data_IF_382902881832
#
_entry.id   IF_382902881832
#
_cell.length_a   1.000
_cell.length_b   1.000
_cell.length_c   1.000
_cell.angle_alpha   90.00
_cell.angle_beta   90.00
_cell.angle_gamma   90.00
#
_symmetry.space_group_name_H-M   'P 1'
#
loop_
_entity.id
_entity.type
_entity.pdbx_description
1 polymer ?
#
# COMPACT_ATOMS: atom_id res chain seq x y z
N UNK A 1 -17.08 0.33 -9.21
CA UNK A 1 -16.53 1.48 -8.18
C UNK A 1 -15.78 0.94 -6.91
N UNK A 2 -14.70 1.07 -6.58
CA UNK A 2 -13.87 1.44 -5.53
C UNK A 2 -14.60 1.81 -4.62
N UNK A 3 -14.40 0.93 -3.48
CA UNK A 3 -15.08 1.63 -1.63
C UNK A 3 -14.42 1.08 -0.60
N UNK A 4 -14.13 1.93 -0.06
CA UNK A 4 -12.82 2.06 1.21
C UNK A 4 -13.62 2.15 2.02
N UNK A 5 -13.50 1.29 3.66
CA UNK A 5 -13.93 0.72 4.66
C UNK A 5 -12.60 0.60 5.86
N UNK A 6 -13.44 0.61 6.78
CA UNK A 6 -12.62 -0.11 7.97
C UNK A 6 -10.98 0.51 8.27
N UNK A 7 -11.28 1.57 7.86
CA UNK A 7 -9.87 2.76 7.80
C UNK A 7 -9.19 2.79 9.11
N UNK A 8 -7.77 2.96 8.72
CA UNK A 8 -7.08 3.31 10.05
C UNK A 8 -5.95 4.06 9.61
N UNK A 9 -5.70 5.11 10.95
CA UNK A 9 -5.17 5.69 10.64
C UNK A 9 -4.01 5.77 10.55
N UNK A 10 -3.19 6.38 9.72
CA UNK A 10 -1.60 6.14 9.48
C UNK A 10 -0.75 7.89 9.42
N UNK A 11 -0.23 8.21 10.38
CA UNK A 11 0.34 9.43 11.30
C UNK A 11 -1.00 9.75 11.51
N UNK A 12 -1.62 11.45 10.38
CA UNK A 12 -2.65 11.93 10.77
C UNK A 12 -3.52 12.03 9.98
N UNK A 13 -3.45 10.67 8.47
CA UNK A 13 -4.86 10.45 7.95
C UNK A 13 -5.15 9.22 8.01
N UNK A 14 -6.51 8.83 8.11
CA UNK A 14 -6.95 7.36 7.95
C UNK A 14 -7.03 6.71 6.14
N UNK A 15 -5.41 6.62 5.97
CA UNK A 15 -5.16 6.13 4.25
C UNK A 15 -4.90 4.74 3.95
N UNK A 16 -4.91 3.78 5.62
CA UNK A 16 -5.12 2.20 5.43
C UNK A 16 -6.37 1.46 6.15
N UNK A 17 -6.81 0.87 5.07
CA UNK A 17 -8.06 -0.17 5.31
C UNK A 17 -8.39 -1.17 4.41
N UNK A 18 -9.45 -1.36 4.26
CA UNK A 18 -9.95 -2.70 3.26
C UNK A 18 -10.40 -1.81 2.17
N UNK A 19 -10.21 -2.33 1.07
CA UNK A 19 -10.64 -2.09 -0.39
C UNK A 19 -12.08 -3.13 -0.73
N UNK A 20 -12.81 -2.74 -1.87
CA UNK A 20 -14.02 -3.49 -1.83
C UNK A 20 -14.19 -3.13 -3.84
N UNK A 21 -14.17 -3.86 -4.33
CA UNK A 21 -15.05 -3.85 -6.14
C UNK A 21 -16.18 -4.05 -5.50
N UNK A 22 -16.71 -3.40 -5.99
CA UNK A 22 -18.31 -3.35 -6.29
C UNK A 22 -18.81 -2.62 -7.61
N UNK A 23 -19.85 -3.66 -7.87
CA UNK A 23 -20.12 -4.62 -9.74
C UNK A 23 -21.54 -3.36 -9.27
N UNK A 24 -21.86 -2.62 -10.40
CA UNK A 24 -22.87 -1.79 -10.24
C UNK A 24 -24.20 -2.21 -10.84
N UNK A 25 -24.01 -3.60 -12.03
CA UNK A 25 -24.61 -4.03 -12.61
C UNK A 25 -25.30 -5.09 -12.00
N UNK A 26 -24.25 -5.96 -11.26
CA UNK A 26 -24.73 -7.16 -10.51
C UNK A 26 -25.25 -7.00 -8.70
N UNK A 27 -24.88 -5.99 -8.74
CA UNK A 27 -24.70 -5.41 -6.86
C UNK A 27 -24.08 -6.78 -6.41
N UNK A 28 -22.83 -6.58 -6.60
CA UNK A 28 -21.78 -7.69 -6.14
C UNK A 28 -20.65 -6.73 -5.52
N UNK A 29 -19.97 -7.24 -4.61
CA UNK A 29 -19.25 -6.27 -4.03
C UNK A 29 -17.70 -7.71 -3.45
N UNK A 30 -16.77 -7.63 -4.04
CA UNK A 30 -16.19 -8.00 -3.60
C UNK A 30 -14.56 -7.75 -3.06
N UNK A 31 -13.61 -8.13 -2.00
CA UNK A 31 -12.65 -7.64 -0.83
C UNK A 31 -11.77 -7.37 -1.83
N UNK A 32 -10.06 -6.65 -2.16
CA UNK A 32 -8.99 -6.66 -2.70
C UNK A 32 -8.47 -7.43 -1.86
N UNK A 33 -7.25 -7.99 -2.51
CA UNK A 33 -6.24 -8.65 -1.36
C UNK A 33 -6.72 -9.75 -0.31
N UNK A 34 -7.61 -10.73 -0.79
CA UNK A 34 -7.97 -11.77 0.14
C UNK A 34 -6.81 -12.59 0.85
N UNK A 35 -5.64 -12.31 0.12
CA UNK A 35 -4.85 -13.00 0.91
C UNK A 35 -4.08 -12.12 1.85
N UNK A 36 -4.30 -11.34 1.94
CA UNK A 36 -3.27 -10.26 2.31
C UNK A 36 -3.81 -9.79 3.82
N UNK A 37 -3.09 -9.13 5.10
CA UNK A 37 -3.59 -8.92 6.15
C UNK A 37 -4.73 -7.78 6.20
N UNK A 38 -5.77 -7.92 6.92
CA UNK A 38 -6.68 -7.49 7.21
C UNK A 38 -6.54 -5.73 7.30
N UNK A 39 -7.09 -4.78 6.99
CA UNK A 39 -6.59 -3.59 7.16
C UNK A 39 -4.81 -2.86 6.81
N UNK A 40 -4.28 -3.53 5.79
CA UNK A 40 -3.07 -3.57 4.80
C UNK A 40 -3.01 -2.93 4.16
N UNK A 41 -4.33 -2.23 3.33
CA UNK A 41 -4.09 -1.66 1.97
C UNK A 41 -4.56 -0.23 2.02
N UNK A 42 -3.91 0.43 1.07
CA UNK A 42 -3.07 1.81 0.97
C UNK A 42 -3.72 2.23 -0.67
N UNK A 43 -4.35 3.53 -1.17
CA UNK A 43 -4.42 3.65 -2.50
C UNK A 43 -4.93 2.91 -3.46
N UNK A 44 -5.71 2.03 -2.99
CA UNK A 44 -6.36 1.30 -4.49
C UNK A 44 -6.51 2.22 -5.59
N UNK A 45 -6.58 2.01 -6.78
CA UNK A 45 -6.87 2.40 -8.09
C UNK A 45 -6.87 1.59 -9.36
N UNK A 46 -7.86 1.74 -10.37
CA UNK A 46 -8.08 1.00 -11.51
C UNK A 46 -6.82 1.62 -12.52
N UNK A 47 -6.55 0.62 -12.97
CA UNK A 47 -6.09 0.58 -14.37
C UNK A 47 -6.96 1.86 -15.78
N UNK A 48 -6.56 2.49 -15.93
CA UNK A 48 -7.02 2.76 -17.14
C UNK A 48 -8.44 2.51 -18.03
N UNK A 49 -7.51 0.93 -18.42
CA UNK A 49 -8.72 -0.06 -19.38
C UNK A 49 -9.80 -0.34 -18.06
N UNK A 50 -9.81 -0.92 -16.55
CA UNK A 50 -10.41 -0.78 -15.92
C UNK A 50 -10.63 -2.35 -15.55
N UNK A 51 -9.48 -3.19 -15.70
CA UNK A 51 -9.21 -4.59 -15.99
C UNK A 51 -8.74 -5.25 -15.17
N UNK A 52 -7.47 -4.05 -14.25
CA UNK A 52 -6.36 -4.25 -12.97
C UNK A 52 -7.24 -3.59 -11.85
N UNK A 53 -6.66 -3.57 -10.85
CA UNK A 53 -6.41 -3.08 -9.80
C UNK A 53 -5.52 -2.90 -8.79
N UNK A 54 -4.43 -1.95 -9.02
CA UNK A 54 -3.42 -1.86 -8.40
C UNK A 54 -3.67 -0.80 -6.61
N UNK A 55 -2.62 -1.38 -5.77
CA UNK A 55 -2.59 -0.71 -4.27
C UNK A 55 -1.51 -1.11 -3.77
N UNK A 56 -1.16 -0.89 -3.29
CA UNK A 56 -0.35 -0.64 -1.78
C UNK A 56 -0.65 -1.65 -0.53
N UNK A 57 0.23 -2.52 -0.63
CA UNK A 57 0.11 -3.43 0.95
C UNK A 57 1.01 -3.15 2.04
N UNK A 58 0.70 -2.87 3.17
CA UNK A 58 1.41 -2.34 4.53
C UNK A 58 1.42 -3.69 5.46
N UNK A 59 2.88 -4.94 5.48
CA UNK A 59 2.67 -5.18 6.03
C UNK A 59 3.83 -5.42 7.74
N UNK A 60 2.77 -5.48 8.66
CA UNK A 60 4.03 -5.32 9.94
C UNK A 60 4.65 -6.26 10.36
N UNK A 61 5.90 -5.54 10.10
CA UNK A 61 6.60 -7.10 10.56
C UNK A 61 6.89 -7.11 12.43
N UNK A 62 6.80 -8.13 12.93
CA UNK A 62 6.57 -8.24 14.03
C UNK A 62 8.35 -8.16 15.16
N UNK A 63 8.28 -7.19 15.57
CA UNK A 63 9.83 -7.15 15.84
C UNK A 63 9.90 -7.19 17.68
N UNK A 64 10.63 -8.63 17.84
CA UNK A 64 10.98 -8.80 19.18
C UNK A 64 11.49 -7.56 20.29
N UNK A 65 12.09 -6.58 19.44
CA UNK A 65 12.13 -5.22 20.95
C UNK A 65 11.85 -3.65 20.26
N UNK A 66 10.53 -3.34 20.69
CA UNK A 66 10.67 -1.72 20.61
C UNK A 66 10.46 -1.03 19.10
N UNK A 67 10.42 -1.54 18.05
CA UNK A 67 9.54 -0.79 16.81
C UNK A 67 9.50 -2.05 16.02
N UNK A 68 7.65 -2.03 15.75
CA UNK A 68 7.40 -2.83 14.49
C UNK A 68 8.07 -1.62 12.86
N UNK A 69 8.61 -2.48 12.87
CA UNK A 69 9.15 -2.38 10.88
C UNK A 69 7.89 -2.42 10.21
N UNK A 70 7.34 -1.66 9.44
CA UNK A 70 6.56 -1.84 8.18
C UNK A 70 7.37 -2.59 7.24
N UNK A 71 6.30 -3.50 6.08
CA UNK A 71 6.99 -3.82 4.65
C UNK A 71 5.77 -3.01 3.71
N UNK A 72 6.21 -2.04 3.07
CA UNK A 72 5.37 -1.94 1.67
C UNK A 72 5.65 -1.88 0.54
N UNK A 73 4.96 -2.86 -0.35
CA UNK A 73 4.74 -3.24 -1.31
C UNK A 73 3.42 -3.23 -2.40
N UNK A 74 3.92 -2.99 -3.56
CA UNK A 74 2.38 -2.81 -4.87
C UNK A 74 2.07 -3.88 -5.13
N UNK A 75 1.03 -4.40 -5.02
CA UNK A 75 0.28 -5.58 -5.87
C UNK A 75 -0.63 -5.17 -6.87
N UNK A 76 -0.79 -5.74 -7.84
CA UNK A 76 -1.70 -5.77 -8.54
C UNK A 76 -2.61 -7.15 -9.02
N UNK A 77 -3.90 -6.91 -8.61
CA UNK A 77 -4.84 -7.45 -8.63
C UNK A 77 -5.37 -7.41 -10.12
N UNK A 78 -6.41 -8.45 -10.81
CA UNK A 78 -7.00 -8.48 -11.84
C UNK A 78 -8.79 -8.52 -10.92
N UNK A 79 -9.35 -7.73 -11.63
CA UNK A 79 -11.25 -7.23 -11.40
C UNK A 79 -12.15 -8.17 -10.99
N UNK A 80 -12.10 -9.58 -11.43
CA UNK A 80 -12.64 -11.12 -11.36
C UNK A 80 -11.45 -11.71 -10.37
N UNK A 81 -10.61 -11.20 -9.71
CA UNK A 81 -9.57 -11.42 -8.44
C UNK A 81 -9.05 -13.06 -8.57
N UNK A 82 -8.96 -13.40 -9.62
CA UNK A 82 -8.50 -14.77 -9.79
C UNK A 82 -6.46 -15.00 -9.74
N UNK A 83 -6.34 -13.55 -10.09
CA UNK A 83 -4.48 -13.47 -10.10
C UNK A 83 -4.56 -11.81 -8.78
N UNK A 84 -3.54 -12.04 -7.93
CA UNK A 84 -2.94 -11.11 -7.12
C UNK A 84 -1.16 -11.55 -7.55
N UNK A 85 -0.72 -10.71 -7.94
CA UNK A 85 0.86 -10.36 -8.28
C UNK A 85 1.65 -9.67 -7.17
N UNK A 86 2.75 -9.68 -6.63
CA UNK A 86 3.24 -8.76 -5.87
C UNK A 86 4.31 -8.01 -6.78
N UNK A 87 4.30 -7.21 -6.58
CA UNK A 87 5.45 -6.43 -8.06
C UNK A 87 6.50 -5.82 -7.31
N UNK A 88 6.23 -5.36 -6.12
CA UNK A 88 7.37 -5.10 -5.38
C UNK A 88 8.37 -5.45 -4.44
N UNK A 89 9.26 -5.52 -3.65
CA UNK A 89 9.83 -6.61 -2.32
C UNK A 89 10.72 -5.28 -1.84
N UNK A 90 9.92 -5.34 -0.61
CA UNK A 90 10.91 -4.41 0.22
C UNK A 90 11.92 -5.67 1.06
N UNK A 91 12.81 -4.86 1.74
CA UNK A 91 13.81 -5.61 2.62
C UNK A 91 13.31 -6.45 3.56
N UNK A 92 13.91 -6.75 4.58
CA UNK A 92 13.58 -7.68 5.62
C UNK A 92 13.34 -6.71 6.60
N UNK A 93 14.32 -5.38 6.99
CA UNK A 93 13.88 -4.74 8.04
C UNK A 93 12.83 -3.36 7.61
N UNK A 94 12.17 -3.51 6.28
CA UNK A 94 11.39 -2.48 5.93
C UNK A 94 11.84 -1.00 5.63
N UNK A 95 13.60 -1.04 5.21
CA UNK A 95 14.10 0.03 5.01
C UNK A 95 13.16 0.43 3.44
N UNK A 96 13.30 -0.65 2.99
CA UNK A 96 12.91 -0.49 1.02
C UNK A 96 11.50 -0.40 1.39
N UNK A 97 11.05 0.81 0.79
CA UNK A 97 9.65 1.53 1.06
C UNK A 97 9.29 1.75 -0.63
N UNK A 98 8.28 0.89 -1.19
CA UNK A 98 7.59 0.86 -2.53
C UNK A 98 5.94 1.65 -2.58
N UNK A 99 5.76 2.27 -3.29
CA UNK A 99 4.63 2.97 -4.42
C UNK A 99 3.92 3.70 -2.89
N UNK A 100 4.29 4.09 -1.38
CA UNK A 100 4.08 5.35 -0.53
C UNK A 100 5.73 6.02 -0.26
N UNK A 101 5.17 6.86 0.75
CA UNK A 101 6.64 7.69 1.76
C UNK A 101 6.25 7.20 2.80
N UNK A 102 7.83 8.03 3.33
CA UNK A 102 8.05 7.94 5.30
C UNK A 102 7.27 9.14 5.34
N UNK A 103 7.42 9.10 6.70
CA UNK A 103 6.46 10.02 7.68
C UNK A 103 6.85 11.39 7.36
N UNK A 104 8.04 11.47 7.18
CA UNK A 104 8.27 13.02 7.06
C UNK A 104 8.43 13.66 5.52
N UNK A 105 7.53 12.68 4.26
CA UNK A 105 7.19 13.30 3.04
C UNK A 105 5.73 13.35 3.03
N UNK A 106 5.13 12.17 3.85
CA UNK A 106 3.65 12.33 4.51
C UNK A 106 3.33 13.86 5.16
N UNK A 107 3.90 14.19 6.09
CA UNK A 107 3.62 15.20 7.28
C UNK A 107 3.88 16.97 6.35
N UNK A 108 5.30 16.79 5.29
CA UNK A 108 5.97 17.82 5.36
C UNK A 108 5.54 18.30 3.93
N UNK A 109 5.44 17.20 3.01
CA UNK A 109 5.38 17.15 1.58
C UNK A 109 3.70 17.04 1.32
N UNK A 110 2.67 16.26 2.13
CA UNK A 110 1.54 15.46 1.89
C UNK A 110 2.08 14.99 0.79
N UNK A 111 3.21 13.92 0.26
CA UNK A 111 3.01 12.72 -1.06
C UNK A 111 2.76 11.57 0.55
N UNK A 112 1.97 11.04 -0.48
CA UNK A 112 1.46 9.54 0.04
C UNK A 112 1.16 8.54 -0.93
N UNK A 113 0.48 8.84 -1.43
CA UNK A 113 0.36 7.79 -3.16
C UNK A 113 1.29 7.85 -3.47
N UNK A 114 2.40 6.86 -4.19
CA UNK A 114 3.85 6.87 -4.95
C UNK A 114 3.79 6.22 -6.05
N UNK A 115 2.58 5.76 -6.46
CA UNK A 115 2.28 5.19 -7.57
C UNK A 115 1.20 5.67 -8.83
N UNK A 116 1.62 5.45 -9.82
CA UNK A 116 0.20 5.61 -11.17
C UNK A 116 0.60 4.71 -12.57
N UNK A 117 -0.73 4.19 -12.75
CA UNK A 117 -0.45 3.30 -14.12
C UNK A 117 -0.12 4.36 -15.64
N UNK A 118 0.43 3.74 -16.27
CA UNK A 118 0.15 4.91 -17.44
C UNK A 118 -1.32 4.48 -18.54
N UNK A 119 -1.34 5.35 -19.26
CA UNK A 119 -2.42 5.38 -19.86
C UNK A 119 -3.32 3.95 -20.63
N UNK A 120 -1.82 2.96 -21.23
CA UNK A 120 -1.75 2.11 -21.83
C UNK A 120 -2.37 0.85 -21.07
N UNK A 121 -2.32 1.02 -19.51
CA UNK A 121 -2.57 -0.02 -18.27
C UNK A 121 -1.72 -1.11 -18.33
N UNK A 122 -0.61 -1.03 -19.06
CA UNK A 122 0.73 -2.25 -19.07
C UNK A 122 1.40 -1.72 -18.33
N UNK A 123 1.71 -0.69 -17.89
CA UNK A 123 2.91 -0.07 -17.00
C UNK A 123 2.62 0.66 -15.66
N UNK A 124 3.66 0.39 -14.85
CA UNK A 124 3.28 1.58 -13.32
C UNK A 124 4.55 1.96 -13.09
N UNK A 125 4.28 3.03 -12.98
CA UNK A 125 5.69 3.86 -12.56
C UNK A 125 5.47 4.50 -10.95
N UNK A 126 6.73 4.08 -9.82
CA UNK A 126 6.36 4.45 -8.89
C UNK A 126 7.58 5.13 -8.50
N UNK A 127 7.31 5.21 -7.02
CA UNK A 127 8.30 5.66 -6.01
C UNK A 127 8.87 4.70 -5.13
N UNK A 128 10.15 4.66 -5.19
CA UNK A 128 10.97 3.58 -4.27
C UNK A 128 11.97 4.08 -3.35
N UNK A 129 11.73 4.44 -1.49
CA UNK A 129 12.90 4.74 -0.98
C UNK A 129 13.82 3.72 -0.68
N UNK A 130 14.96 4.33 -0.09
CA UNK A 130 15.56 3.78 0.31
C UNK A 130 16.49 3.85 1.34
N UNK A 131 16.04 3.78 2.87
CA UNK A 131 16.33 4.23 4.15
C UNK A 131 17.38 3.41 4.47
N UNK A 132 18.13 2.27 3.92
CA UNK A 132 19.13 1.63 4.65
C UNK A 132 20.31 2.55 5.07
N UNK A 133 20.93 3.37 4.10
CA UNK A 133 21.61 4.50 4.95
C UNK A 133 21.39 5.54 5.83
N UNK A 134 20.12 5.68 6.41
CA UNK A 134 19.74 6.54 7.18
C UNK A 134 20.40 5.85 8.49
N UNK A 135 20.91 6.80 9.67
CA UNK A 135 21.01 6.24 10.85
C UNK A 135 19.82 6.48 11.79
N UNK A 136 19.66 5.38 12.53
CA UNK A 136 18.68 5.62 13.95
C UNK A 136 19.51 6.25 14.84
N UNK A 137 18.27 7.17 15.27
CA UNK A 137 18.68 8.08 16.32
C UNK A 137 18.23 7.22 17.64
N UNK A 138 19.19 7.12 18.47
CA UNK A 138 18.73 6.73 19.65
C UNK A 138 18.44 7.38 20.78
N UNK A 139 16.97 7.21 21.17
CA UNK A 139 16.98 8.11 22.12
C UNK A 139 16.83 7.33 23.81
N UNK A 140 17.51 7.76 24.89
CA UNK A 140 16.99 7.44 25.80
C UNK A 140 16.42 7.78 26.69
N UNK A 141 15.39 7.08 27.12
CA UNK A 141 14.21 7.52 28.02
C UNK A 141 14.74 7.52 29.70
N UNK A 142 14.96 8.44 30.17
CA UNK A 142 15.42 8.41 31.99
C UNK A 142 13.85 7.82 32.56
#
# INVERSE_FOLDING_TARGET
>A
MLIFTNSVRVWRYNTRGNYWVYNLKTKQGKRLGSTLPDRSLMFAKFSPNGEKIAYVSKEIIPKSFRNSSTRANIYLETIDGNSIVKLTESDEKGKIINGTFDWVYEEEFSCRDGFLFNDNSDKIAFWQIDANGVKDFLMINN
#
